data_IF_499828084699
#
_entry.id   IF_499828084699
#
_cell.length_a   1.000
_cell.length_b   1.000
_cell.length_c   1.000
_cell.angle_alpha   90.00
_cell.angle_beta   90.00
_cell.angle_gamma   90.00
#
_symmetry.space_group_name_H-M   'P 1'
#
loop_
_entity.id
_entity.type
_entity.pdbx_description
1 polymer ?
#
# COMPACT_ATOMS: atom_id res chain seq x y z
N UNK A 1 21.91 3.64 -1.51
CA UNK A 1 20.48 2.19 -1.56
C UNK A 1 21.13 1.33 -0.51
N UNK A 2 20.45 0.58 0.25
CA UNK A 2 20.94 -0.09 0.78
C UNK A 2 20.46 -1.60 0.22
N UNK A 3 21.14 -2.66 0.40
CA UNK A 3 20.91 -4.14 0.11
C UNK A 3 19.70 -4.43 -0.34
N UNK A 4 19.24 -4.48 0.76
CA UNK A 4 17.79 -4.71 1.19
C UNK A 4 16.36 -4.39 0.29
N UNK A 5 16.68 -2.46 0.58
CA UNK A 5 15.96 -1.74 -0.50
C UNK A 5 16.48 -2.00 -2.27
N UNK A 6 17.39 -2.13 -2.53
CA UNK A 6 18.32 -2.62 -4.14
C UNK A 6 17.51 -4.24 -4.39
N UNK A 7 17.39 -5.34 -3.62
CA UNK A 7 16.58 -6.16 -3.64
C UNK A 7 15.05 -6.32 -4.11
N UNK A 8 14.28 -5.26 -3.07
CA UNK A 8 13.13 -4.76 -3.34
C UNK A 8 12.72 -4.40 -4.20
N UNK A 9 13.06 -3.50 -4.68
CA UNK A 9 13.36 -3.06 -6.30
C UNK A 9 13.15 -3.28 -7.37
N UNK A 10 14.45 -4.12 -7.16
CA UNK A 10 14.80 -5.60 -8.63
C UNK A 10 13.46 -6.23 -8.47
N UNK A 11 12.89 -7.14 -7.66
CA UNK A 11 11.81 -8.20 -7.14
C UNK A 11 10.47 -7.17 -7.51
N UNK A 12 10.45 -6.61 -6.90
CA UNK A 12 9.18 -5.45 -7.65
C UNK A 12 8.61 -4.88 -9.28
N UNK A 13 9.97 -4.74 -9.93
CA UNK A 13 9.90 -4.38 -10.84
C UNK A 13 10.11 -5.31 -12.01
N UNK A 14 11.09 -6.67 -11.43
CA UNK A 14 10.54 -8.20 -12.06
C UNK A 14 8.81 -8.58 -12.08
N UNK A 15 8.43 -8.49 -11.51
CA UNK A 15 7.09 -9.06 -10.65
C UNK A 15 6.09 -8.39 -11.88
N UNK A 16 6.07 -6.69 -11.54
CA UNK A 16 5.38 -5.92 -12.74
C UNK A 16 5.69 -6.05 -13.68
N UNK A 17 6.73 -6.22 -14.38
CA UNK A 17 7.16 -6.52 -16.09
C UNK A 17 6.37 -8.07 -16.35
N UNK A 18 5.91 -8.62 -15.16
CA UNK A 18 5.01 -9.63 -15.77
C UNK A 18 3.56 -9.39 -15.31
N UNK A 19 2.87 -8.87 -14.62
CA UNK A 19 1.90 -8.00 -14.75
C UNK A 19 1.47 -7.55 -15.55
N UNK A 20 2.01 -6.63 -15.74
CA UNK A 20 1.89 -5.58 -17.12
C UNK A 20 1.86 -6.61 -18.50
N UNK A 21 2.54 -7.15 -18.59
CA UNK A 21 2.39 -7.97 -19.99
C UNK A 21 1.70 -8.84 -20.14
N UNK A 22 1.22 -9.49 -18.95
CA UNK A 22 -0.12 -10.05 -18.63
C UNK A 22 -0.98 -9.81 -18.28
N UNK A 23 -1.48 -8.46 -18.21
CA UNK A 23 -2.64 -7.21 -18.06
C UNK A 23 -3.86 -7.73 -18.79
N UNK A 24 -3.71 -7.45 -20.32
CA UNK A 24 -4.93 -7.98 -21.13
C UNK A 24 -4.88 -9.50 -21.54
N UNK A 25 -3.84 -9.93 -21.30
CA UNK A 25 -4.31 -11.48 -21.38
C UNK A 25 -5.77 -12.38 -20.59
N UNK A 26 -6.21 -13.28 -21.26
CA UNK A 26 -6.95 -14.23 -20.31
C UNK A 26 -6.36 -14.68 -19.66
N UNK A 27 -7.73 -14.38 -18.01
CA UNK A 27 -6.94 -14.85 -16.93
C UNK A 27 -8.19 -15.50 -15.96
N UNK A 28 -7.52 -16.23 -15.59
CA UNK A 28 -8.65 -17.59 -14.22
C UNK A 28 -9.23 -16.37 -13.15
N UNK A 29 -10.25 -16.02 -12.86
CA UNK A 29 -10.75 -15.56 -11.74
C UNK A 29 -11.70 -16.29 -10.75
N UNK A 30 -10.82 -16.42 -9.36
CA UNK A 30 -11.09 -16.87 -8.31
C UNK A 30 -11.77 -16.40 -7.05
N UNK A 31 -12.50 -16.48 -6.04
CA UNK A 31 -13.50 -15.32 -4.96
C UNK A 31 -12.07 -16.33 -3.55
N UNK A 32 -11.68 -15.53 -2.50
CA UNK A 32 -11.32 -16.18 -1.47
C UNK A 32 -12.44 -16.32 -0.75
N UNK A 33 -12.67 -14.72 0.35
CA UNK A 33 -13.36 -14.83 1.46
C UNK A 33 -14.78 -14.55 0.94
N UNK A 34 -14.79 -13.75 0.16
CA UNK A 34 -16.45 -13.18 -0.27
C UNK A 34 -16.42 -13.10 -1.70
N UNK A 35 -17.57 -12.79 -2.60
CA UNK A 35 -17.83 -12.71 -4.09
C UNK A 35 -17.03 -11.61 -4.31
N UNK A 36 -16.79 -10.73 -3.60
CA UNK A 36 -15.95 -9.73 -4.29
C UNK A 36 -14.88 -9.41 -3.95
N UNK A 37 -14.31 -10.69 -3.40
CA UNK A 37 -12.80 -10.45 -2.88
C UNK A 37 -12.16 -11.43 -3.84
N UNK A 38 -11.27 -10.95 -4.85
CA UNK A 38 -10.80 -11.55 -5.98
C UNK A 38 -9.57 -11.84 -5.84
N UNK A 39 -8.93 -13.26 -6.54
CA UNK A 39 -7.72 -13.53 -6.88
C UNK A 39 -7.29 -13.96 -8.25
N UNK A 40 -6.34 -13.76 -8.48
CA UNK A 40 -5.91 -14.48 -10.20
C UNK A 40 -4.85 -15.31 -10.26
N UNK A 41 -4.69 -15.84 -11.20
CA UNK A 41 -3.73 -17.31 -11.48
C UNK A 41 -2.09 -16.40 -11.76
N UNK A 42 -2.64 -14.40 -11.91
CA UNK A 42 -1.40 -13.76 -11.91
C UNK A 42 -0.91 -13.51 -10.25
N UNK A 43 -1.61 -13.35 -9.27
CA UNK A 43 -1.52 -12.82 -8.31
C UNK A 43 -0.46 -14.40 -7.46
N UNK A 44 -1.10 -15.78 -7.63
CA UNK A 44 -0.46 -16.66 -7.14
C UNK A 44 1.14 -16.79 -8.15
N UNK A 45 1.64 -16.57 -9.33
CA UNK A 45 2.51 -16.29 -10.29
C UNK A 45 3.41 -15.34 -9.65
N UNK A 46 3.22 -14.30 -9.00
CA UNK A 46 3.88 -13.29 -8.61
C UNK A 46 4.51 -13.61 -7.03
N UNK A 47 3.31 -14.08 -6.15
CA UNK A 47 4.06 -14.59 -5.22
C UNK A 47 4.99 -15.54 -5.37
N UNK A 48 5.00 -16.24 -6.04
CA UNK A 48 5.99 -17.47 -6.37
C UNK A 48 7.47 -16.82 -6.42
N UNK A 49 6.97 -15.74 -7.42
CA UNK A 49 8.13 -15.11 -7.57
C UNK A 49 9.00 -14.39 -6.97
N UNK A 50 8.10 -14.01 -6.28
CA UNK A 50 8.86 -12.42 -5.19
C UNK A 50 9.65 -13.67 -4.11
N UNK A 51 8.90 -14.58 -4.33
CA UNK A 51 9.45 -15.95 -2.66
C UNK A 51 10.60 -16.41 -3.07
N UNK A 52 10.31 -16.65 -4.68
CA UNK A 52 11.27 -17.89 -4.84
C UNK A 52 12.94 -16.56 -4.81
N UNK A 53 12.91 -15.37 -5.61
CA UNK A 53 14.01 -13.88 -5.36
C UNK A 53 14.26 -13.99 -3.98
N UNK A 54 13.19 -13.71 -3.04
CA UNK A 54 14.02 -13.17 -1.54
C UNK A 54 14.83 -14.52 -1.06
N UNK A 55 14.38 -15.67 -1.03
CA UNK A 55 14.92 -17.16 -0.56
C UNK A 55 16.14 -17.03 -1.22
N UNK A 56 16.30 -16.90 -2.58
CA UNK A 56 17.68 -17.39 -3.27
C UNK A 56 18.50 -15.93 -2.67
N UNK A 57 18.26 -15.04 -2.53
CA UNK A 57 18.87 -14.32 -1.91
C UNK A 57 19.02 -14.10 -0.57
N UNK A 58 18.21 -14.23 0.09
CA UNK A 58 18.07 -14.06 1.60
C UNK A 58 17.14 -14.82 2.50
N UNK A 59 18.33 -16.26 2.67
CA UNK A 59 17.21 -17.98 2.85
C UNK A 59 17.53 -17.56 4.13
N UNK A 60 17.70 -17.19 5.17
CA UNK A 60 17.54 -16.62 6.62
C UNK A 60 16.46 -15.72 6.94
N UNK A 61 15.95 -15.29 6.13
CA UNK A 61 14.70 -14.10 6.25
C UNK A 61 13.41 -14.64 6.09
N UNK A 62 12.51 -13.99 7.36
CA UNK A 62 10.73 -14.25 7.06
C UNK A 62 10.24 -13.45 5.95
N UNK A 63 9.34 -14.09 5.60
CA UNK A 63 8.48 -14.05 4.82
C UNK A 63 6.82 -13.78 4.98
N UNK A 64 6.05 -12.93 5.23
CA UNK A 64 4.74 -12.60 5.08
C UNK A 64 3.88 -11.90 3.61
N UNK A 65 3.51 -12.48 2.88
CA UNK A 65 2.64 -12.22 1.64
C UNK A 65 0.78 -12.63 1.76
N UNK A 66 0.36 -12.23 1.00
CA UNK A 66 -1.07 -12.28 0.70
C UNK A 66 -1.25 -13.18 0.58
N UNK A 67 -0.57 -14.21 -0.54
CA UNK A 67 -1.25 -15.14 -1.14
C UNK A 67 -0.70 -16.70 -0.74
N UNK A 68 0.23 -16.12 0.38
CA UNK A 68 0.82 -17.80 0.94
C UNK A 68 1.37 -17.85 2.47
N UNK A 69 1.17 -19.00 2.87
CA UNK A 69 1.40 -18.99 4.63
C UNK A 69 2.62 -18.52 4.81
N UNK A 70 2.70 -17.65 6.28
CA UNK A 70 3.61 -16.68 6.86
C UNK A 70 5.24 -18.00 6.57
N UNK A 71 6.11 -17.75 6.65
CA UNK A 71 7.80 -18.05 6.63
C UNK A 71 8.35 -17.69 8.01
N UNK A 72 8.53 -18.17 9.07
CA UNK A 72 9.55 -17.74 10.01
C UNK A 72 10.85 -17.50 9.38
N UNK A 73 11.63 -17.09 9.79
CA UNK A 73 13.13 -16.57 9.82
C UNK A 73 13.99 -16.67 10.92
N UNK A 74 15.21 -16.19 10.73
CA UNK A 74 16.48 -16.40 12.12
C UNK A 74 17.07 -15.06 12.01
N UNK A 75 17.15 -15.03 10.78
CA UNK A 75 18.21 -12.98 9.98
C UNK A 75 17.89 -12.09 11.20
N UNK A 76 16.51 -11.83 11.90
CA UNK A 76 15.83 -10.58 12.44
C UNK A 76 15.06 -9.92 11.34
N UNK A 77 15.27 -9.99 9.93
CA UNK A 77 14.78 -9.34 9.02
C UNK A 77 13.24 -10.34 8.22
N UNK A 78 12.83 -8.94 7.95
CA UNK A 78 10.93 -9.60 7.45
C UNK A 78 10.41 -8.96 6.08
N UNK A 79 10.09 -9.81 5.51
CA UNK A 79 9.85 -9.16 4.13
C UNK A 79 8.02 -9.91 4.17
N UNK A 80 7.68 -8.17 3.92
CA UNK A 80 5.95 -8.25 4.01
C UNK A 80 5.28 -7.75 2.65
N UNK A 81 4.58 -8.11 1.60
CA UNK A 81 4.42 -8.57 0.10
C UNK A 81 3.44 -8.14 0.19
N UNK A 82 2.35 -7.65 -0.80
CA UNK A 82 1.39 -7.65 -1.57
C UNK A 82 1.80 -7.73 -2.97
N UNK A 83 1.57 -9.22 -3.25
CA UNK A 83 2.24 -9.41 -4.90
C UNK A 83 1.56 -8.47 -5.72
N UNK A 84 0.09 -7.98 -5.87
CA UNK A 84 -1.17 -7.49 -6.56
C UNK A 84 -1.97 -6.38 -6.24
N UNK A 85 -1.14 -5.67 -5.38
CA UNK A 85 -2.40 -4.90 -4.69
C UNK A 85 -3.17 -4.14 -5.95
N UNK A 86 -4.28 -4.44 -5.51
CA UNK A 86 -5.60 -3.54 -6.73
C UNK A 86 -6.34 -5.12 -7.41
N UNK A 87 -5.78 -5.92 -7.06
CA UNK A 87 -6.68 -7.40 -7.54
C UNK A 87 -7.73 -7.46 -8.69
N UNK A 88 -9.15 -6.49 -7.77
CA UNK A 88 -10.16 -6.33 -8.83
C UNK A 88 -10.07 -5.16 -10.08
N UNK A 89 -8.97 -4.82 -9.49
CA UNK A 89 -8.69 -3.70 -10.57
C UNK A 89 -8.18 -4.67 -11.88
N UNK A 90 -7.23 -5.11 -11.44
CA UNK A 90 -6.62 -5.81 -12.86
C UNK A 90 -7.41 -7.01 -13.32
N UNK A 91 -8.76 -7.78 -12.12
CA UNK A 91 -9.60 -8.98 -13.14
C UNK A 91 -10.71 -7.70 -13.76
N UNK A 92 -10.52 -6.70 -13.74
CA UNK A 92 -11.29 -6.20 -14.77
C UNK A 92 -10.84 -5.03 -16.02
N UNK A 93 -9.70 -5.47 -15.93
CA UNK A 93 -8.41 -4.73 -16.82
C UNK A 93 -8.91 -2.95 -17.02
N UNK A 94 -8.81 -2.40 -15.29
CA UNK A 94 -8.20 -0.98 -14.87
C UNK A 94 -6.81 -0.60 -14.53
N UNK A 95 -6.43 -0.01 -15.35
CA UNK A 95 -4.76 -0.17 -14.94
C UNK A 95 -4.72 1.02 -14.05
N UNK A 96 -4.76 0.26 -12.83
CA UNK A 96 -4.27 0.63 -11.31
C UNK A 96 -4.65 -0.17 -10.45
N UNK A 97 -2.77 -0.85 -10.11
CA UNK A 97 -2.62 -2.03 -9.16
C UNK A 97 -0.95 -1.21 -8.93
N UNK A 98 -0.43 -1.76 -8.26
CA UNK A 98 0.65 -2.33 -7.71
C UNK A 98 1.55 -3.10 -7.31
N UNK A 99 2.63 -3.69 -7.29
CA UNK A 99 3.71 -4.34 -6.46
C UNK A 99 4.22 -3.81 -5.07
N UNK A 100 3.71 -4.02 -3.80
CA UNK A 100 4.44 -3.39 -2.62
C UNK A 100 5.27 -4.16 -1.63
N UNK A 101 6.42 -3.67 -1.43
CA UNK A 101 7.60 -4.93 -0.82
C UNK A 101 7.34 -4.02 0.55
N UNK A 102 7.06 -4.32 2.01
CA UNK A 102 7.99 -3.76 2.90
C UNK A 102 8.49 -5.15 3.49
N UNK A 103 10.19 -4.01 4.23
CA UNK A 103 10.93 -5.19 4.74
C UNK A 103 11.21 -4.29 5.86
N UNK A 104 11.20 -5.35 7.08
CA UNK A 104 11.47 -5.06 8.86
C UNK A 104 12.78 -5.76 8.97
N UNK A 105 13.35 -4.81 10.05
CA UNK A 105 14.28 -5.37 10.27
C UNK A 105 14.13 -4.65 12.21
N UNK A 106 14.38 -6.61 12.84
CA UNK A 106 13.86 -6.42 14.54
C UNK A 106 12.96 -5.54 14.53
N UNK A 107 11.84 -6.07 13.63
CA UNK A 107 10.49 -5.25 14.21
C UNK A 107 10.17 -3.91 13.56
N UNK A 108 10.98 -3.45 13.03
CA UNK A 108 11.13 -1.90 12.11
C UNK A 108 10.89 -1.69 11.14
N UNK A 109 10.23 -0.85 10.25
CA UNK A 109 10.18 -0.86 8.65
C UNK A 109 11.77 -0.01 8.67
N UNK A 110 11.85 -0.66 7.78
CA UNK A 110 13.16 -0.34 7.32
C UNK A 110 13.46 -0.08 6.01
N UNK A 111 13.10 -0.19 4.73
CA UNK A 111 12.61 -0.09 3.70
C UNK A 111 11.11 -0.14 2.60
N UNK A 112 10.76 0.10 2.09
CA UNK A 112 9.25 0.18 1.53
C UNK A 112 9.53 0.51 -0.21
N UNK A 113 9.17 -0.61 -1.07
CA UNK A 113 9.04 -0.54 -2.43
C UNK A 113 7.48 -0.72 -2.76
N UNK A 114 7.15 0.32 -3.67
CA UNK A 114 5.34 0.49 -4.12
C UNK A 114 6.25 0.76 -5.91
N UNK A 115 5.64 -0.39 -6.33
CA UNK A 115 5.53 -0.15 -7.87
C UNK A 115 4.15 -0.11 -9.10
N UNK A 116 4.00 0.96 -9.29
CA UNK A 116 2.87 0.85 -10.61
C UNK A 116 3.40 0.30 -11.88
N UNK A 117 3.17 -0.60 -12.29
CA UNK A 117 4.07 -1.00 -13.55
C UNK A 117 3.31 -0.25 -14.53
N UNK A 118 1.92 0.03 -14.82
CA UNK A 118 1.18 0.42 -15.90
C UNK A 118 1.62 2.53 -16.35
N UNK A 119 1.75 2.87 -14.76
CA UNK A 119 2.83 3.94 -15.34
C UNK A 119 4.19 3.82 -15.19
N UNK A 120 5.07 2.72 -14.88
CA UNK A 120 6.76 2.94 -14.89
C UNK A 120 6.91 3.69 -13.85
N UNK A 121 6.17 3.69 -11.74
CA UNK A 121 6.43 4.60 -11.56
C UNK A 121 7.24 3.48 -10.25
N UNK A 122 8.19 3.56 -9.48
CA UNK A 122 8.72 2.93 -8.68
C UNK A 122 8.79 4.24 -7.46
N UNK A 123 7.80 4.08 -6.37
CA UNK A 123 8.22 4.29 -5.38
C UNK A 123 8.89 3.56 -4.27
N UNK A 124 10.48 4.25 -3.68
CA UNK A 124 11.09 3.92 -2.78
C UNK A 124 11.17 4.93 -1.46
N UNK A 125 11.69 4.15 -0.28
CA UNK A 125 12.02 4.49 0.97
C UNK A 125 12.36 3.95 1.69
N UNK A 126 13.49 4.16 2.04
CA UNK A 126 13.91 3.82 3.12
C UNK A 126 14.70 4.23 4.65
N UNK A 127 14.58 4.03 5.61
CA UNK A 127 14.30 4.86 6.70
C UNK A 127 15.73 5.69 7.18
N UNK A 128 15.29 6.84 7.39
CA UNK A 128 16.52 8.14 7.73
C UNK A 128 16.81 8.75 6.34
N UNK A 129 16.48 8.26 4.96
CA UNK A 129 17.11 8.42 3.90
C UNK A 129 15.99 9.25 2.91
N UNK A 130 14.77 9.08 3.16
CA UNK A 130 13.94 9.86 2.58
C UNK A 130 13.07 9.08 1.49
N UNK A 131 12.15 9.84 0.95
CA UNK A 131 11.54 8.81 0.24
C UNK A 131 11.85 9.18 -1.73
N UNK A 132 11.43 8.49 -2.15
CA UNK A 132 11.93 8.35 -3.76
C UNK A 132 11.08 7.82 -4.76
N UNK A 133 10.47 8.97 -6.22
CA UNK A 133 9.70 8.41 -7.00
C UNK A 133 11.15 8.17 -8.04
N UNK A 134 10.82 7.26 -9.09
CA UNK A 134 12.00 6.69 -10.01
C UNK A 134 13.49 7.18 -10.11
N UNK A 135 13.59 7.35 -8.77
CA UNK A 135 15.08 7.35 -8.01
C UNK A 135 15.21 9.24 -7.80
N UNK A 136 14.39 10.04 -7.67
CA UNK A 136 14.00 11.61 -7.93
C UNK A 136 13.48 11.53 -6.27
N UNK A 137 13.88 12.47 -5.69
CA UNK A 137 13.46 12.36 -4.08
C UNK A 137 11.77 13.53 -4.53
N UNK A 138 11.19 12.89 -3.31
CA UNK A 138 9.82 13.15 -3.13
C UNK A 138 9.33 13.49 -2.03
N UNK A 139 8.58 14.78 -1.71
CA UNK A 139 7.59 15.31 -0.63
C UNK A 139 6.50 14.91 -0.45
N UNK A 140 6.08 15.24 0.81
CA UNK A 140 3.96 15.16 0.63
C UNK A 140 3.74 16.93 0.19
N UNK A 141 2.37 16.80 0.00
CA UNK A 141 1.95 18.07 -0.58
C UNK A 141 2.01 19.13 0.97
N UNK A 142 1.77 20.31 0.08
CA UNK A 142 1.68 21.67 1.13
C UNK A 142 0.14 22.24 1.45
N UNK A 143 -1.07 21.50 1.08
CA UNK A 143 -1.94 21.83 1.31
C UNK A 143 -2.41 21.71 2.76
N UNK A 144 -3.08 22.88 3.21
CA UNK A 144 -3.62 22.82 4.53
C UNK A 144 -4.71 22.88 5.51
N UNK A 145 -5.26 23.13 4.20
CA UNK A 145 -6.87 23.64 4.59
C UNK A 145 -7.50 21.92 3.91
N UNK A 146 -8.28 21.03 4.31
CA UNK A 146 -9.37 19.52 4.03
C UNK A 146 -10.25 20.34 3.24
N UNK A 147 -10.95 21.82 3.09
CA UNK A 147 -11.22 22.01 2.19
C UNK A 147 -11.08 22.23 0.26
N UNK A 148 -10.01 21.76 0.41
CA UNK A 148 -8.58 22.25 -0.72
C UNK A 148 -8.00 20.63 -0.85
N UNK A 149 -8.54 19.40 0.11
CA UNK A 149 -7.41 18.12 0.41
C UNK A 149 -8.19 17.36 -0.63
N UNK A 150 -7.35 16.86 -1.79
CA UNK A 150 -7.42 16.00 -2.64
C UNK A 150 -7.43 14.62 -1.83
N UNK A 151 -8.40 13.79 -1.19
CA UNK A 151 -8.52 12.71 -0.28
C UNK A 151 -8.85 11.41 -1.61
N UNK A 152 -8.22 10.28 -0.26
CA UNK A 152 -8.25 9.21 -1.04
C UNK A 152 -9.01 7.81 0.09
N UNK A 153 -9.86 6.90 -0.21
CA UNK A 153 -9.94 5.42 0.50
C UNK A 153 -9.93 4.54 -0.13
N UNK A 154 -10.57 3.57 0.75
CA UNK A 154 -10.70 2.43 0.32
C UNK A 154 -11.92 1.80 1.06
N UNK A 155 -12.60 -0.04 0.81
CA UNK A 155 -13.61 -0.32 1.58
C UNK A 155 -13.34 -1.58 1.50
N UNK A 156 -13.02 -2.82 3.11
CA UNK A 156 -12.94 -3.59 3.37
C UNK A 156 -14.25 -4.47 2.13
N UNK A 157 -13.29 -6.32 2.32
CA UNK A 157 -14.18 -6.95 0.84
C UNK A 157 -15.36 -7.51 2.52
N UNK A 158 -16.00 -6.98 3.06
CA UNK A 158 -17.12 -7.39 3.17
C UNK A 158 -18.24 -6.37 3.68
N UNK A 159 -17.92 -5.05 2.83
CA UNK A 159 -18.63 -4.13 2.46
C UNK A 159 -20.42 -4.49 2.41
N UNK A 160 -20.35 -5.39 2.09
CA UNK A 160 -22.07 -6.11 1.40
C UNK A 160 -22.44 -7.13 2.24
N UNK A 161 -21.58 -7.47 3.36
CA UNK A 161 -21.75 -8.65 4.69
C UNK A 161 -22.16 -7.35 6.41
N UNK A 162 -21.87 -6.32 5.89
CA UNK A 162 -21.43 -5.28 7.13
C UNK A 162 -21.76 -4.03 7.06
N UNK A 163 -22.59 -3.08 7.71
CA UNK A 163 -22.74 -1.62 7.45
C UNK A 163 -21.17 -1.08 8.05
N UNK A 164 -20.40 -0.90 7.17
CA UNK A 164 -18.93 -0.42 7.30
C UNK A 164 -19.27 1.35 7.79
N UNK A 165 -18.72 1.46 8.98
CA UNK A 165 -18.14 2.72 9.71
C UNK A 165 -17.28 3.69 8.63
N UNK A 166 -16.87 3.32 7.67
CA UNK A 166 -16.35 3.83 6.61
C UNK A 166 -17.28 4.54 5.63
N UNK A 167 -18.62 4.24 5.32
CA UNK A 167 -19.75 4.80 4.53
C UNK A 167 -20.24 6.05 5.03
N UNK A 168 -20.05 6.16 6.71
CA UNK A 168 -19.91 7.21 7.18
C UNK A 168 -19.25 8.32 7.26
N UNK A 169 -17.94 7.93 7.06
CA UNK A 169 -16.84 8.55 6.96
C UNK A 169 -16.66 9.28 5.41
N UNK A 170 -16.96 8.45 5.01
CA UNK A 170 -16.68 8.60 3.36
C UNK A 170 -17.68 9.99 3.26
N UNK A 171 -19.07 9.98 3.47
CA UNK A 171 -20.19 10.93 3.56
C UNK A 171 -19.94 11.92 4.14
N UNK A 172 -19.11 12.13 5.47
CA UNK A 172 -18.52 13.26 6.10
C UNK A 172 -17.43 14.54 5.87
N UNK A 173 -16.97 13.28 4.56
CA UNK A 173 -15.72 13.61 3.66
C UNK A 173 -16.20 14.46 2.63
N UNK A 174 -16.94 13.74 2.12
CA UNK A 174 -17.41 14.62 0.58
C UNK A 174 -18.24 15.82 0.83
N UNK A 175 -18.69 16.34 2.37
CA UNK A 175 -19.32 17.74 2.77
C UNK A 175 -18.03 18.04 3.13
N UNK A 176 -17.01 18.11 3.54
CA UNK A 176 -15.21 18.77 4.33
C UNK A 176 -14.33 18.63 3.40
N UNK A 177 -14.25 17.70 2.29
CA UNK A 177 -12.75 17.85 1.34
C UNK A 177 -12.84 18.32 0.07
N UNK A 178 -12.05 18.88 -0.96
CA UNK A 178 -12.29 19.06 -2.35
C UNK A 178 -13.00 17.97 -2.92
N UNK A 179 -12.54 16.75 -2.95
CA UNK A 179 -12.67 15.86 -3.47
C UNK A 179 -12.06 14.12 -2.63
N UNK A 180 -12.95 13.41 -3.57
CA UNK A 180 -12.41 11.42 -2.69
C UNK A 180 -11.95 11.42 -3.64
N UNK A 181 -10.86 10.28 -3.94
CA UNK A 181 -10.99 9.11 -4.83
C UNK A 181 -11.21 7.61 -4.11
N UNK A 182 -11.45 6.75 -4.83
CA UNK A 182 -11.84 5.25 -4.43
C UNK A 182 -11.12 4.77 -6.13
N UNK A 183 -9.98 4.34 -5.89
CA UNK A 183 -9.36 3.61 -6.72
C UNK A 183 -8.57 2.47 -6.43
N UNK A 184 -8.86 2.03 -5.36
CA UNK A 184 -8.59 0.04 -5.37
C UNK A 184 -7.66 -0.10 -5.13
N UNK A 185 -6.59 0.72 -4.92
CA UNK A 185 -5.24 0.07 -4.62
C UNK A 185 -4.59 0.96 -3.29
N UNK A 186 -4.36 0.55 -2.27
CA UNK A 186 -3.95 1.10 -0.91
C UNK A 186 -2.95 1.16 -0.87
N UNK A 187 -1.52 0.36 -1.33
CA UNK A 187 -0.05 1.15 -1.85
C UNK A 187 -0.52 1.89 -2.74
N UNK A 188 -0.75 2.11 -3.70
CA UNK A 188 -0.49 3.19 -4.61
C UNK A 188 -1.43 4.73 -3.97
N UNK A 189 -2.69 4.25 -3.02
CA UNK A 189 -3.36 5.83 -2.27
C UNK A 189 -1.87 6.42 -1.53
N UNK A 190 -1.45 5.63 -0.28
CA UNK A 190 0.09 5.94 0.17
C UNK A 190 0.84 6.34 -0.38
N UNK A 191 1.16 5.89 -1.78
CA UNK A 191 2.28 6.31 -2.67
C UNK A 191 2.38 7.52 -3.40
N UNK A 192 0.59 7.54 -3.17
CA UNK A 192 0.42 9.16 -4.33
C UNK A 192 0.22 10.29 -2.96
N UNK A 193 0.13 9.91 -1.50
CA UNK A 193 0.24 10.88 -0.45
C UNK A 193 1.78 11.21 -0.05
N UNK A 194 2.82 10.28 -0.04
CA UNK A 194 4.18 10.48 -0.53
C UNK A 194 4.73 11.29 -1.24
N UNK A 195 3.95 10.99 -2.70
CA UNK A 195 4.28 12.42 -3.56
C UNK A 195 3.72 13.26 -4.07
N UNK A 196 2.96 13.76 -3.21
CA UNK A 196 1.87 14.98 -3.07
C UNK A 196 0.72 15.02 -3.98
N UNK A 197 0.37 13.78 -4.49
CA UNK A 197 -0.45 13.44 -5.68
C UNK A 197 -2.04 13.84 -4.73
N UNK A 198 -1.88 13.01 -3.28
CA UNK A 198 -3.05 12.91 -2.46
C UNK A 198 -2.78 13.96 -1.28
N UNK A 199 -3.41 14.67 -0.91
CA UNK A 199 -3.13 15.71 0.50
C UNK A 199 -3.69 14.41 1.71
N UNK A 200 -4.16 13.46 1.88
CA UNK A 200 -4.59 12.53 2.80
C UNK A 200 -5.36 11.06 2.24
N UNK A 201 -5.02 9.91 2.88
CA UNK A 201 -5.74 8.99 2.81
C UNK A 201 -6.34 7.99 4.51
N UNK A 202 -7.36 7.86 4.17
CA UNK A 202 -7.59 6.56 5.48
C UNK A 202 -8.39 5.05 4.68
N UNK A 203 -8.53 4.28 5.15
CA UNK A 203 -8.84 3.34 5.75
C UNK A 203 -9.30 2.20 6.91
N UNK A 204 -10.02 1.27 6.46
CA UNK A 204 -10.71 0.41 7.69
C UNK A 204 -9.81 -1.07 7.05
N UNK A 205 -10.11 -1.95 8.31
CA UNK A 205 -9.59 -3.49 7.43
C UNK A 205 -8.63 -3.84 6.77
N UNK A 206 -7.38 -2.90 6.56
CA UNK A 206 -6.18 -3.42 5.56
C UNK A 206 -5.48 -4.66 6.07
N UNK A 207 -4.24 -5.33 5.38
CA UNK A 207 -4.01 -6.39 6.02
C UNK A 207 -2.16 -5.41 6.42
N UNK A 208 -1.62 -6.52 7.03
CA UNK A 208 -0.07 -5.82 7.17
C UNK A 208 0.58 -5.72 5.56
N UNK A 209 0.31 -6.36 4.69
CA UNK A 209 1.05 -6.05 3.25
C UNK A 209 0.35 -4.64 2.54
N UNK A 210 -0.69 -4.51 2.94
CA UNK A 210 -1.47 -2.97 2.30
C UNK A 210 -0.94 -2.28 3.03
N UNK A 211 -0.02 -2.22 3.98
CA UNK A 211 0.09 -1.00 4.95
C UNK A 211 2.44 -0.83 4.80
N UNK A 212 2.40 -2.05 4.80
CA UNK A 212 4.31 -1.85 5.55
C UNK A 212 4.93 -0.76 4.62
N UNK A 213 4.71 -1.11 3.42
CA UNK A 213 5.57 -0.03 2.35
C UNK A 213 4.89 1.44 2.31
N UNK A 214 3.94 1.77 2.57
CA UNK A 214 3.19 2.53 2.12
C UNK A 214 3.54 3.85 3.69
N UNK A 215 3.17 2.79 4.68
CA UNK A 215 4.19 4.16 6.23
C UNK A 215 4.96 4.64 5.86
N UNK A 216 5.93 3.80 6.12
CA UNK A 216 7.08 3.95 5.71
C UNK A 216 7.23 5.23 4.18
N UNK A 217 7.46 5.37 3.06
CA UNK A 217 6.81 6.01 1.88
C UNK A 217 6.18 7.06 2.61
N UNK A 218 5.28 7.41 2.92
CA UNK A 218 4.74 8.85 3.82
C UNK A 218 5.67 9.30 4.96
N UNK A 219 6.10 8.33 5.70
CA UNK A 219 6.60 9.20 7.01
C UNK A 219 7.86 9.79 6.41
N UNK A 220 8.95 9.15 5.48
CA UNK A 220 10.02 8.99 4.61
C UNK A 220 9.91 10.03 3.82
N UNK A 221 8.64 11.02 3.29
CA UNK A 221 8.41 12.18 2.37
C UNK A 221 7.93 13.41 3.43
N UNK A 222 7.97 13.29 4.70
CA UNK A 222 7.69 13.98 5.20
C UNK A 222 6.14 14.33 5.89
N UNK A 223 5.00 13.34 5.41
CA UNK A 223 3.78 13.26 5.70
C UNK A 223 3.85 12.63 7.30
N UNK A 224 2.60 12.53 7.96
CA UNK A 224 2.40 11.63 9.18
C UNK A 224 1.28 10.67 8.78
N UNK A 225 1.25 9.42 9.30
CA UNK A 225 0.64 8.36 9.44
C UNK A 225 0.59 7.73 11.08
N UNK A 226 -1.07 7.48 11.36
CA UNK A 226 -1.77 7.40 12.74
C UNK A 226 -2.70 5.98 12.44
N UNK A 227 -3.00 5.57 13.57
CA UNK A 227 -4.42 5.32 13.98
C UNK A 227 -5.63 6.54 14.19
N UNK A 228 -6.70 6.44 14.20
CA UNK A 228 -7.77 7.24 14.39
C UNK A 228 -7.91 8.05 15.39
N UNK A 229 -7.07 7.61 16.48
CA UNK A 229 -6.96 8.34 17.76
C UNK A 229 -5.80 8.84 17.78
N UNK A 230 -5.21 8.93 16.73
CA UNK A 230 -3.54 9.48 17.17
C UNK A 230 -2.86 8.72 16.99
N UNK A 231 -2.82 7.37 17.62
CA UNK A 231 -1.82 6.20 18.41
C UNK A 231 -0.93 6.14 17.12
N UNK A 232 0.11 5.19 17.01
CA UNK A 232 1.29 4.96 16.31
C UNK A 232 0.09 3.82 15.47
N UNK A 233 0.60 4.20 13.85
CA UNK A 233 0.02 3.07 13.05
C UNK A 233 -0.55 1.32 13.27
N UNK A 234 -1.02 0.74 13.53
CA UNK A 234 -1.09 -0.21 13.97
C UNK A 234 -0.71 -1.01 12.24
N UNK A 235 0.22 -2.09 12.70
CA UNK A 235 0.71 -3.34 11.69
C UNK A 235 -0.24 -4.00 10.95
N UNK A 236 -1.59 -4.09 11.40
CA UNK A 236 -2.45 -4.76 11.09
C UNK A 236 -3.17 -3.99 9.99
N UNK A 237 -3.20 -2.50 9.24
CA UNK A 237 -3.98 -1.64 9.05
C UNK A 237 -5.21 -1.55 9.72
N UNK A 238 -5.36 -1.63 10.75
CA UNK A 238 -7.03 -1.57 11.36
C UNK A 238 -7.90 -0.40 11.01
N UNK A 239 -7.28 0.50 11.48
CA UNK A 239 -7.85 2.17 11.47
C UNK A 239 -6.79 2.85 10.87
N UNK A 240 -6.38 2.93 9.65
CA UNK A 240 -5.71 4.41 9.38
C UNK A 240 -5.70 5.16 9.17
N UNK A 241 -5.17 6.31 9.11
CA UNK A 241 -4.96 7.68 8.55
C UNK A 241 -3.58 7.99 8.20
N UNK A 242 -3.29 8.42 6.69
CA UNK A 242 -2.40 8.87 6.49
C UNK A 242 -2.04 10.69 6.06
N UNK A 243 -1.79 11.08 5.77
CA UNK A 243 -1.57 12.44 5.20
C UNK A 243 -0.26 13.65 4.96
N UNK A 244 -0.18 14.62 4.75
CA UNK A 244 0.55 15.55 4.06
C UNK A 244 0.82 16.18 5.40
N UNK A 245 0.45 15.68 6.56
CA UNK A 245 0.92 16.17 8.02
C UNK A 245 -0.14 17.53 8.38
N UNK A 246 -0.41 18.38 7.50
CA UNK A 246 -0.70 19.91 7.58
C UNK A 246 -2.44 19.77 7.95
N UNK A 247 -2.56 18.64 6.85
CA UNK A 247 -4.47 18.26 6.90
C UNK A 247 -4.58 17.27 8.20
N UNK A 248 -3.97 16.59 9.10
CA UNK A 248 -3.86 15.31 9.38
C UNK A 248 -4.79 15.80 10.83
N UNK A 249 -4.56 16.65 11.55
CA UNK A 249 -5.71 16.54 12.91
C UNK A 249 -7.17 17.35 12.54
N UNK A 250 -7.03 17.46 11.05
CA UNK A 250 -8.79 18.02 10.68
C UNK A 250 -8.84 16.57 10.59
N UNK A 251 -8.38 15.84 9.61
CA UNK A 251 -8.91 14.78 9.15
C UNK A 251 -8.84 13.49 10.52
N UNK A 252 -8.58 13.70 11.48
CA UNK A 252 -8.68 12.50 13.03
C UNK A 252 -10.02 13.45 13.52
N UNK A 253 -10.44 14.89 13.31
CA UNK A 253 -11.42 15.21 13.48
C UNK A 253 -12.78 15.05 12.76
N UNK A 254 -12.94 14.61 11.60
CA UNK A 254 -14.03 14.22 10.67
C UNK A 254 -14.03 12.33 11.04
N UNK A 255 -13.16 11.59 10.73
CA UNK A 255 -13.16 10.59 11.65
C UNK A 255 -13.59 9.73 12.93
N UNK A 256 -13.45 11.02 13.71
CA UNK A 256 -13.74 10.89 15.02
C UNK A 256 -15.49 11.32 15.40
N UNK A 257 -15.94 12.04 14.35
CA UNK A 257 -17.29 12.49 14.85
C UNK A 257 -18.24 11.33 15.06
#
# INVERSE_FOLDING_TARGET
MSELLGLASAVAREAGAIARARFLEPRTIRTKTSEIDLVTDVDHALDQLIRERVRAARPHDALLTEESQAEAGSSGVRWVVDPLDGTTNYAHAFPHFAISIGVEVDGARAAGVVYDPMRDELFEAERGKGARLNGQPIRVSEIAELRRALLATGFAYDVHSRRTPNLVHFERFIGTAQAIRRAGSAALDFAYVACGRFDGYWELHLAPWDVAAGILLVEEAGGRVTDFDAGAPPASGARIAASNGRVHTAMLEVLNR
#
